data_IF_243303925361
#
_entry.id   IF_243303925361
#
_cell.length_a   1.000
_cell.length_b   1.000
_cell.length_c   1.000
_cell.angle_alpha   90.00
_cell.angle_beta   90.00
_cell.angle_gamma   90.00
#
_symmetry.space_group_name_H-M   'P 1'
#
loop_
_entity.id
_entity.type
_entity.pdbx_description
1 polymer ?
#
# COMPACT_ATOMS: atom_id res chain seq x y z
N UNK A 1 -7.38 -3.62 19.28
CA UNK A 1 -6.77 -2.87 18.95
C UNK A 1 -6.50 -1.62 19.05
N UNK A 2 -5.10 -0.79 18.83
CA UNK A 2 -4.80 0.75 18.81
C UNK A 2 -5.20 0.94 17.60
N UNK A 3 -6.04 1.72 17.20
CA UNK A 3 -6.65 2.34 15.65
C UNK A 3 -5.43 2.89 14.77
N UNK A 4 -5.23 2.35 13.52
CA UNK A 4 -4.65 2.31 12.50
C UNK A 4 -4.38 3.78 12.79
N UNK A 5 -3.21 4.70 12.47
CA UNK A 5 -2.73 5.91 12.22
C UNK A 5 -3.64 6.60 10.33
N UNK A 6 -4.20 7.13 10.63
CA UNK A 6 -5.35 7.77 9.61
C UNK A 6 -5.54 8.94 9.32
N UNK A 7 -5.40 9.79 7.82
CA UNK A 7 -5.55 10.92 6.84
C UNK A 7 -6.44 10.64 6.02
N UNK A 8 -7.61 11.55 6.35
CA UNK A 8 -8.53 11.79 5.01
C UNK A 8 -7.65 12.90 4.41
N UNK A 9 -8.11 12.73 3.22
CA UNK A 9 -7.28 13.61 2.49
C UNK A 9 -8.68 14.36 1.64
N UNK A 10 -8.80 15.48 1.35
CA UNK A 10 -9.78 16.55 0.96
C UNK A 10 -9.40 16.10 -1.01
N UNK A 11 -10.18 15.80 -1.37
CA UNK A 11 -10.11 15.88 -3.39
C UNK A 11 -11.06 16.46 -3.29
N UNK A 12 -11.25 17.57 -4.30
CA UNK A 12 -12.36 18.57 -4.82
C UNK A 12 -13.38 17.56 -5.53
N UNK A 13 -12.53 16.77 -6.52
CA UNK A 13 -13.20 16.03 -7.73
C UNK A 13 -13.37 14.64 -7.37
N UNK A 14 -13.87 14.20 -8.51
CA UNK A 14 -14.13 12.33 -8.35
C UNK A 14 -12.80 11.86 -8.58
N UNK A 15 -12.62 10.94 -7.05
CA UNK A 15 -11.42 10.25 -6.71
C UNK A 15 -11.71 8.40 -7.31
N UNK A 16 -10.90 8.04 -8.17
CA UNK A 16 -10.89 6.66 -8.49
C UNK A 16 -10.24 5.54 -7.05
N UNK A 17 -9.24 6.14 -6.59
CA UNK A 17 -8.47 5.63 -5.03
C UNK A 17 -9.86 5.56 -3.91
N UNK A 18 -9.69 4.12 -3.28
CA UNK A 18 -10.33 3.79 -2.03
C UNK A 18 -9.55 4.51 -1.00
N UNK A 19 -8.22 4.01 -0.78
CA UNK A 19 -7.31 4.13 -0.15
C UNK A 19 -5.96 4.02 -0.63
N UNK A 20 -5.07 4.77 0.16
CA UNK A 20 -3.70 3.87 -0.08
C UNK A 20 -3.11 4.14 1.37
N UNK A 21 -1.79 2.63 1.43
CA UNK A 21 -1.64 2.11 2.75
C UNK A 21 -0.14 2.27 2.84
N UNK A 22 0.79 2.57 3.59
CA UNK A 22 1.76 2.39 4.18
C UNK A 22 2.00 0.95 5.44
N UNK A 23 2.46 0.10 5.17
CA UNK A 23 2.49 -1.15 5.82
C UNK A 23 4.27 -1.61 5.96
N UNK A 24 4.85 -2.53 6.68
CA UNK A 24 6.03 -3.24 7.02
C UNK A 24 5.77 -4.35 8.04
N UNK A 25 6.19 -5.20 7.77
CA UNK A 25 6.41 -6.35 8.62
C UNK A 25 7.37 -6.28 9.92
N UNK A 26 6.56 -6.41 10.77
CA UNK A 26 6.99 -7.02 12.45
C UNK A 26 7.60 -8.24 12.60
N UNK A 27 8.54 -8.26 12.82
CA UNK A 27 9.51 -9.56 13.26
C UNK A 27 8.96 -10.49 14.50
N UNK A 28 7.80 -9.48 14.86
CA UNK A 28 7.66 -9.75 16.48
C UNK A 28 6.15 -10.26 16.08
N UNK A 29 5.09 -9.38 15.32
CA UNK A 29 3.72 -9.28 15.13
C UNK A 29 3.44 -9.46 13.54
N UNK A 30 4.07 -9.86 12.58
CA UNK A 30 3.78 -9.90 11.43
C UNK A 30 3.45 -8.97 10.73
N UNK A 31 2.69 -8.70 9.55
CA UNK A 31 2.39 -7.68 9.22
C UNK A 31 1.59 -6.44 9.89
N UNK A 32 2.27 -4.99 9.33
CA UNK A 32 1.48 -4.02 10.40
C UNK A 32 1.25 -3.04 9.21
N UNK A 33 -0.14 -2.27 9.37
CA UNK A 33 -0.46 -1.24 8.76
C UNK A 33 -0.10 0.03 9.47
N UNK A 34 1.10 1.05 8.89
CA UNK A 34 1.93 2.11 9.58
C UNK A 34 0.62 3.09 9.08
N UNK A 35 0.14 3.38 8.47
CA UNK A 35 -0.82 4.32 7.86
C UNK A 35 -1.70 4.18 6.46
N UNK A 36 -3.06 4.75 6.90
CA UNK A 36 -4.06 4.58 5.84
C UNK A 36 -4.25 6.29 5.48
N UNK A 37 -4.32 6.33 4.02
CA UNK A 37 -4.61 7.82 3.47
C UNK A 37 -5.94 7.11 2.69
N UNK A 38 -6.99 8.09 2.65
CA UNK A 38 -8.24 7.61 2.51
C UNK A 38 -8.84 8.94 1.93
N UNK A 39 -9.72 9.12 0.34
CA UNK A 39 -10.19 10.98 0.59
C UNK A 39 -11.07 10.50 0.95
N UNK A 40 -11.34 11.69 1.30
CA UNK A 40 -12.47 12.41 2.30
C UNK A 40 -13.91 12.44 1.35
N UNK A 41 -15.28 11.68 1.92
CA UNK A 41 -16.30 11.88 1.57
C UNK A 41 -16.55 10.59 0.03
N UNK A 42 -15.63 10.27 -0.80
CA UNK A 42 -15.87 9.70 -1.98
C UNK A 42 -15.36 8.31 -1.02
N UNK A 43 -16.64 7.34 -1.44
CA UNK A 43 -16.16 5.65 -1.01
C UNK A 43 -16.50 4.95 0.11
N UNK A 44 -16.60 5.90 1.09
CA UNK A 44 -16.28 5.43 2.47
C UNK A 44 -17.40 4.10 2.82
N UNK A 45 -17.72 3.00 1.89
CA UNK A 45 -18.92 2.50 1.85
C UNK A 45 -18.28 0.85 1.46
N UNK A 46 -17.07 0.83 0.89
CA UNK A 46 -16.48 -0.16 0.07
C UNK A 46 -15.62 -0.95 1.08
N UNK A 47 -14.60 -0.56 1.79
CA UNK A 47 -13.90 -1.33 3.07
C UNK A 47 -14.05 -0.53 4.12
N UNK A 48 -14.22 -0.96 4.99
CA UNK A 48 -13.83 -0.90 6.80
C UNK A 48 -12.15 -0.71 6.78
N UNK A 49 -12.07 -0.41 7.59
CA UNK A 49 -10.20 0.03 8.19
C UNK A 49 -9.56 -1.53 8.64
N UNK A 50 -10.74 -1.98 8.74
CA UNK A 50 -10.66 -3.66 9.27
C UNK A 50 -10.19 -4.90 7.79
N UNK A 51 -10.73 -4.25 6.76
CA UNK A 51 -10.30 -4.62 5.88
C UNK A 51 -9.48 -4.25 5.25
N UNK A 52 -9.14 -2.74 5.28
CA UNK A 52 -7.59 -2.16 4.40
C UNK A 52 -6.51 -2.73 5.17
N UNK A 53 -6.40 -2.89 7.12
CA UNK A 53 -5.64 -3.48 7.18
C UNK A 53 -5.53 -4.96 7.16
N UNK A 54 -6.53 -5.90 6.84
CA UNK A 54 -6.52 -7.43 6.70
C UNK A 54 -6.21 -7.35 4.75
N UNK A 55 -5.86 -6.60 3.65
CA UNK A 55 -5.65 -6.67 2.57
C UNK A 55 -4.21 -6.37 2.60
N UNK A 56 -3.36 -5.06 3.49
CA UNK A 56 -2.11 -4.50 3.46
C UNK A 56 -1.40 -6.34 4.25
N UNK A 57 -2.10 -6.73 5.12
CA UNK A 57 -1.41 -8.00 5.74
C UNK A 57 -0.92 -9.11 4.96
N UNK A 58 -2.40 -9.25 4.22
CA UNK A 58 -2.16 -10.22 3.23
C UNK A 58 -1.01 -10.03 2.01
N UNK A 59 -0.63 -8.89 1.57
CA UNK A 59 0.54 -8.21 1.05
C UNK A 59 1.48 -8.72 1.28
N UNK A 60 2.02 -8.72 2.68
CA UNK A 60 2.85 -9.01 2.59
C UNK A 60 3.51 -10.40 3.71
N UNK A 61 2.57 -11.19 3.56
CA UNK A 61 2.37 -12.74 4.53
C UNK A 61 3.10 -13.38 3.61
N UNK A 62 3.85 -13.03 2.48
CA UNK A 62 4.78 -14.12 1.82
C UNK A 62 5.80 -13.75 1.29
N UNK A 63 6.47 -12.44 1.95
CA UNK A 63 7.61 -11.17 1.46
C UNK A 63 8.30 -11.69 2.13
N UNK A 64 8.17 -12.15 3.70
CA UNK A 64 9.36 -12.42 4.54
C UNK A 64 11.14 -12.96 4.21
N UNK A 65 10.85 -14.00 3.55
CA UNK A 65 12.04 -14.72 2.86
C UNK A 65 12.46 -13.99 1.60
N UNK A 66 11.93 -13.39 1.00
CA UNK A 66 12.08 -12.40 -0.35
C UNK A 66 14.61 -12.21 0.12
N UNK A 67 14.75 -12.98 -0.96
CA UNK A 67 16.51 -11.98 -1.68
C UNK A 67 16.22 -10.88 -2.55
N UNK A 68 15.79 -9.83 -2.21
CA UNK A 68 15.55 -9.06 -3.62
C UNK A 68 17.23 -8.53 -3.38
N UNK A 69 17.80 -7.95 -4.56
CA UNK A 69 18.92 -7.14 -4.42
C UNK A 69 18.56 -5.70 -4.18
N UNK A 70 19.82 -5.35 -3.42
CA UNK A 70 19.21 -4.11 -2.69
C UNK A 70 19.13 -3.27 -3.47
N UNK A 71 17.82 -2.31 -3.06
CA UNK A 71 17.11 -1.33 -3.39
C UNK A 71 16.27 -1.58 -5.07
N UNK A 72 16.03 -2.88 -4.72
CA UNK A 72 14.86 -3.28 -5.90
C UNK A 72 13.51 -2.96 -5.23
N UNK A 73 12.29 -2.99 -6.16
CA UNK A 73 10.83 -2.33 -5.71
C UNK A 73 10.30 -3.19 -6.37
N UNK A 74 9.72 -4.20 -5.70
CA UNK A 74 8.54 -5.02 -6.42
C UNK A 74 7.60 -4.91 -6.62
N UNK A 75 6.71 -5.05 -7.90
CA UNK A 75 5.26 -4.18 -7.79
C UNK A 75 4.52 -5.78 -8.12
N UNK A 76 3.44 -6.05 -7.50
CA UNK A 76 2.42 -6.81 -7.31
C UNK A 76 0.84 -5.95 -8.00
N UNK A 77 -0.12 -7.03 -8.15
CA UNK A 77 -1.00 -6.59 -8.91
C UNK A 77 -2.08 -7.55 -8.44
N UNK A 78 -2.96 -7.16 -7.93
CA UNK A 78 -4.08 -7.90 -7.16
C UNK A 78 -5.54 -7.37 -8.03
N UNK A 79 -6.29 -8.63 -8.07
CA UNK A 79 -7.87 -8.54 -8.14
C UNK A 79 -8.46 -9.33 -7.37
N UNK A 80 -9.07 -8.60 -6.02
CA UNK A 80 -9.55 -9.42 -4.95
C UNK A 80 -10.85 -9.25 -5.20
N UNK A 81 -11.50 -9.95 -6.24
CA UNK A 81 -12.91 -10.43 -6.84
C UNK A 81 -14.11 -10.45 -5.76
N UNK A 82 -14.11 -11.04 -4.86
CA UNK A 82 -15.09 -11.53 -3.63
C UNK A 82 -14.91 -9.74 -2.72
N UNK A 83 -13.77 -8.66 -2.56
CA UNK A 83 -14.30 -7.57 -2.43
C UNK A 83 -14.75 -6.22 -3.44
N UNK A 84 -14.40 -7.05 -4.73
CA UNK A 84 -14.53 -5.81 -5.82
C UNK A 84 -13.07 -4.94 -5.70
N UNK A 85 -12.63 -5.31 -5.72
CA UNK A 85 -10.98 -4.00 -5.10
C UNK A 85 -10.10 -4.53 -6.40
N UNK A 86 -9.63 -3.81 -6.73
CA UNK A 86 -7.62 -4.23 -7.44
C UNK A 86 -6.93 -3.30 -6.59
N UNK A 87 -5.83 -3.93 -5.75
CA UNK A 87 -4.69 -3.43 -5.57
C UNK A 87 -3.41 -3.20 -6.19
N UNK A 88 -2.59 -2.59 -6.16
CA UNK A 88 -1.23 -2.19 -6.47
C UNK A 88 -0.52 -1.88 -5.34
N UNK A 89 0.69 -2.94 -5.21
CA UNK A 89 1.36 -2.87 -3.99
C UNK A 89 2.82 -2.82 -4.91
N UNK A 90 3.62 -1.76 -4.10
CA UNK A 90 4.97 -1.82 -4.34
C UNK A 90 5.85 -2.27 -2.38
N UNK A 91 6.19 -3.34 -2.82
CA UNK A 91 6.71 -4.05 -1.60
C UNK A 91 8.14 -3.98 -1.94
N UNK A 92 9.56 -3.58 -0.89
CA UNK A 92 10.45 -3.09 -1.26
C UNK A 92 11.47 -3.07 0.40
N UNK A 93 12.43 -3.52 0.22
CA UNK A 93 13.31 -3.07 1.97
C UNK A 93 13.14 -1.82 2.26
N UNK A 94 12.89 -1.62 3.37
CA UNK A 94 13.31 -0.51 4.29
C UNK A 94 13.91 -0.23 5.89
N UNK A 95 14.26 0.18 6.32
CA UNK A 95 14.77 0.34 7.57
C UNK A 95 13.78 1.07 8.69
N UNK A 96 13.12 0.57 9.39
CA UNK A 96 12.52 1.05 10.43
C UNK A 96 12.33 1.18 11.78
N UNK A 97 13.13 2.23 12.69
CA UNK A 97 13.55 2.36 14.26
C UNK A 97 14.91 1.69 14.29
N UNK A 98 15.62 1.45 13.46
CA UNK A 98 17.21 0.53 12.99
C UNK A 98 17.07 -0.96 12.66
N UNK A 99 15.59 -1.11 12.50
CA UNK A 99 15.42 -2.70 11.94
C UNK A 99 14.97 -2.56 10.62
N UNK A 100 15.50 -3.45 10.19
CA UNK A 100 15.35 -4.02 8.52
C UNK A 100 14.01 -4.72 8.52
N UNK A 101 13.33 -4.26 7.56
CA UNK A 101 11.57 -4.94 7.37
C UNK A 101 11.62 -5.05 6.07
N UNK A 102 10.70 -5.47 5.51
CA UNK A 102 10.18 -5.45 4.24
C UNK A 102 9.05 -4.41 4.63
N UNK A 103 8.78 -3.72 3.48
CA UNK A 103 7.96 -2.59 3.47
C UNK A 103 7.04 -3.01 1.95
N UNK A 104 5.33 -2.29 2.57
CA UNK A 104 4.86 -2.02 1.38
C UNK A 104 3.94 -0.72 0.87
N UNK A 105 4.41 -0.07 -0.41
CA UNK A 105 3.64 1.05 -0.15
C UNK A 105 2.15 0.40 -1.38
N UNK A 106 0.79 0.69 -0.82
CA UNK A 106 -0.17 -0.20 -1.85
C UNK A 106 -0.98 0.87 -2.13
N UNK A 107 -1.72 1.11 -3.41
CA UNK A 107 -3.22 2.29 -3.82
C UNK A 107 -3.94 0.71 -4.02
N UNK A 108 -5.37 1.17 -3.42
CA UNK A 108 -6.64 0.36 -3.60
C UNK A 108 -7.52 1.24 -4.25
N UNK A 109 -7.92 0.71 -5.36
CA UNK A 109 -8.99 0.71 -6.21
C UNK A 109 -10.35 -0.21 -5.87
N UNK A 110 -11.41 0.81 -6.45
CA UNK A 110 -12.62 -0.32 -6.90
C UNK A 110 -12.29 -1.30 -8.61
N UNK A 111 -12.87 -2.59 -8.55
CA UNK A 111 -12.42 -3.20 -9.72
C UNK A 111 -13.11 -2.39 -10.94
N UNK A 112 -13.98 -1.85 -10.79
CA UNK A 112 -14.79 -1.17 -11.56
C UNK A 112 -13.83 0.02 -12.39
N UNK A 113 -13.03 0.36 -11.43
CA UNK A 113 -12.15 0.90 -12.01
C UNK A 113 -10.66 0.59 -12.94
N UNK A 114 -10.83 -1.05 -12.89
CA UNK A 114 -9.91 -2.04 -13.64
C UNK A 114 -9.72 -1.25 -15.49
N UNK A 115 -10.26 -0.81 -15.68
CA UNK A 115 -9.90 -0.31 -17.41
C UNK A 115 -9.65 0.93 -17.08
N UNK A 116 -9.52 1.83 -17.00
CA UNK A 116 -8.97 3.05 -16.21
C UNK A 116 -7.64 3.16 -16.06
N UNK A 117 -7.39 2.09 -14.33
CA UNK A 117 -6.05 2.29 -14.05
C UNK A 117 -5.35 1.70 -14.76
N UNK A 118 -5.38 0.71 -15.74
CA UNK A 118 -4.56 -0.42 -16.75
C UNK A 118 -3.71 0.68 -17.64
N UNK A 119 -4.02 1.96 -18.13
CA UNK A 119 -3.13 1.94 -19.13
C UNK A 119 -2.52 2.98 -18.42
N UNK A 120 -2.88 3.80 -17.04
CA UNK A 120 -1.49 4.25 -16.10
C UNK A 120 -0.79 3.53 -15.29
N UNK A 121 -0.95 2.56 -15.30
CA UNK A 121 -0.14 1.52 -14.73
C UNK A 121 1.34 1.63 -14.40
N UNK A 122 2.05 1.71 -15.83
CA UNK A 122 3.22 1.66 -15.86
C UNK A 122 3.85 3.53 -15.20
N UNK A 123 3.01 4.54 -15.04
CA UNK A 123 3.29 5.74 -14.39
C UNK A 123 3.09 5.62 -13.12
N UNK A 124 2.27 5.30 -12.54
CA UNK A 124 1.31 4.93 -11.22
C UNK A 124 2.93 4.41 -10.79
N UNK A 125 3.42 3.18 -11.03
CA UNK A 125 4.02 2.14 -10.97
C UNK A 125 5.62 3.11 -10.38
N UNK A 126 5.68 3.78 -11.56
CA UNK A 126 7.20 4.57 -12.08
C UNK A 126 7.11 5.47 -10.59
N UNK A 127 6.32 6.40 -10.67
CA UNK A 127 5.99 7.31 -9.60
C UNK A 127 6.13 7.09 -8.11
N UNK A 128 5.54 5.69 -7.90
CA UNK A 128 5.53 5.54 -6.96
C UNK A 128 7.09 5.01 -6.19
N UNK A 129 7.78 4.16 -7.15
CA UNK A 129 9.25 4.08 -7.04
C UNK A 129 10.00 4.76 -7.03
N UNK A 130 9.60 6.02 -7.47
CA UNK A 130 10.38 7.82 -6.93
C UNK A 130 10.00 7.62 -5.34
N UNK A 131 8.80 7.86 -5.52
CA UNK A 131 8.81 8.08 -3.90
C UNK A 131 9.21 7.12 -2.96
N UNK A 132 9.04 5.84 -3.10
CA UNK A 132 10.07 4.79 -2.10
C UNK A 132 11.75 4.79 -2.12
N UNK A 133 12.38 5.18 -3.17
CA UNK A 133 13.68 5.70 -3.06
C UNK A 133 14.09 6.72 -2.36
N UNK A 134 13.07 8.10 -2.37
CA UNK A 134 13.16 9.12 -1.86
C UNK A 134 12.83 8.87 0.09
N UNK A 135 12.12 7.70 0.35
CA UNK A 135 11.00 7.16 1.72
C UNK A 135 12.34 6.35 2.14
N UNK A 136 13.54 5.42 1.57
CA UNK A 136 14.09 4.99 2.25
C UNK A 136 15.44 5.41 2.40
N UNK A 137 15.78 7.11 2.11
CA UNK A 137 16.64 7.81 2.07
C UNK A 137 16.61 8.41 3.69
N UNK A 138 15.39 8.64 3.87
CA UNK A 138 14.47 9.01 5.39
C UNK A 138 14.51 7.97 6.09
N UNK A 139 14.29 6.90 6.17
CA UNK A 139 13.92 5.69 6.53
C UNK A 139 15.43 5.67 7.63
N UNK A 140 16.60 5.83 6.85
CA UNK A 140 18.07 5.57 7.72
C UNK A 140 18.49 6.53 7.96
N UNK A 141 17.81 7.81 8.13
CA UNK A 141 18.42 9.07 9.45
C UNK A 141 17.39 8.65 9.99
#
# INVERSE_FOLDING_TARGET
>A
SPGVAKTEVLVEDWCPVLAATFAYWDNILGPRVQHIWAPKGQGLSLLSDGEVTFLANHTLNGEILRSAESGAVDVKFFVLAEKGVIIVSLIFDGELKGDKNTCALSIILPQSELSFYLPLHSVCVERLKHIIRKGRICMQK
#
